data_IF_050726944462
#
_entry.id   IF_050726944462
#
_cell.length_a   1.000
_cell.length_b   1.000
_cell.length_c   1.000
_cell.angle_alpha   90.00
_cell.angle_beta   90.00
_cell.angle_gamma   90.00
#
_symmetry.space_group_name_H-M   'P 1'
#
loop_
_entity.id
_entity.type
_entity.pdbx_description
1 polymer ?
#
# COMPACT_ATOMS: atom_id res chain seq x y z
N UNK A 1 -20.21 3.64 -6.29
CA UNK A 1 -18.97 3.97 -5.59
C UNK A 1 -18.70 3.02 -4.55
N UNK A 2 -19.75 2.55 -3.61
CA UNK A 2 -19.34 1.56 -2.67
C UNK A 2 -18.98 -0.19 -3.53
N UNK A 3 -19.80 -0.20 -4.44
CA UNK A 3 -19.88 -1.43 -5.15
C UNK A 3 -18.60 -1.73 -5.50
N UNK A 4 -18.03 -0.69 -5.81
CA UNK A 4 -16.36 -0.54 -6.52
C UNK A 4 -15.60 -0.79 -5.41
N UNK A 5 -15.90 -0.16 -4.42
CA UNK A 5 -14.65 -0.75 -3.33
C UNK A 5 -15.11 -1.90 -2.39
N UNK A 6 -16.25 -2.37 -2.37
CA UNK A 6 -16.53 -3.80 -1.91
C UNK A 6 -16.61 -4.73 -2.72
N UNK A 7 -16.11 -4.65 -3.93
CA UNK A 7 -15.41 -5.90 -5.45
C UNK A 7 -14.31 -5.67 -5.14
N UNK A 8 -13.46 -4.66 -4.49
CA UNK A 8 -11.62 -4.94 -3.81
C UNK A 8 -11.87 -5.66 -2.49
N UNK A 9 -12.75 -5.95 -1.72
CA UNK A 9 -12.58 -6.53 -0.35
C UNK A 9 -11.83 -8.26 -0.67
N UNK A 10 -11.43 -8.35 -0.05
CA UNK A 10 -11.16 -9.85 0.02
C UNK A 10 -11.11 -10.35 2.01
N UNK A 11 -11.99 -11.22 1.97
CA UNK A 11 -12.24 -11.82 3.34
C UNK A 11 -11.44 -12.80 3.63
N UNK A 12 -10.84 -12.47 5.35
CA UNK A 12 -10.05 -12.87 5.66
C UNK A 12 -8.51 -12.66 5.88
N UNK A 13 -8.47 -11.74 4.94
CA UNK A 13 -6.74 -11.17 4.57
C UNK A 13 -6.79 -10.29 5.97
N UNK A 14 -5.44 -10.74 6.64
CA UNK A 14 -4.77 -9.56 7.53
C UNK A 14 -4.32 -8.35 7.08
N UNK A 15 -3.68 -8.17 5.61
CA UNK A 15 -2.50 -7.11 5.06
C UNK A 15 -3.90 -6.72 3.95
N UNK A 16 -4.27 -5.40 4.28
CA UNK A 16 -4.69 -4.52 3.13
C UNK A 16 -3.94 -3.73 2.50
N UNK A 17 -3.15 -3.75 2.51
CA UNK A 17 -1.99 -2.58 1.64
C UNK A 17 -0.49 -3.35 1.51
N UNK A 18 0.08 -3.16 0.52
CA UNK A 18 1.58 -3.52 0.33
C UNK A 18 2.21 -2.71 -0.09
N UNK A 19 3.12 -1.49 0.05
CA UNK A 19 3.24 -0.45 -0.84
C UNK A 19 5.25 -0.61 -0.53
N UNK A 20 5.88 0.17 -1.44
CA UNK A 20 7.24 0.39 -1.19
C UNK A 20 8.12 2.09 -0.95
N UNK A 21 8.98 1.55 -0.25
CA UNK A 21 9.56 3.16 -0.60
C UNK A 21 10.96 2.91 -0.78
N UNK A 22 12.00 3.88 -1.49
CA UNK A 22 13.02 4.21 -1.89
C UNK A 22 13.35 5.48 -1.75
N UNK A 23 14.82 5.51 -2.36
CA UNK A 23 15.24 6.90 -2.29
C UNK A 23 14.90 7.75 -3.52
N UNK A 24 14.15 7.29 -4.15
CA UNK A 24 13.60 8.07 -5.03
C UNK A 24 14.78 8.70 -6.73
N UNK A 25 14.00 9.57 -7.10
CA UNK A 25 14.86 9.96 -8.75
C UNK A 25 16.21 10.63 -8.12
N UNK A 26 16.11 11.49 -7.02
CA UNK A 26 17.10 12.67 -6.67
C UNK A 26 17.72 12.01 -4.89
N UNK A 27 17.48 10.64 -4.80
CA UNK A 27 17.95 9.96 -3.34
C UNK A 27 17.71 10.78 -2.44
N UNK A 28 16.70 11.69 -2.12
CA UNK A 28 16.02 12.95 -0.66
C UNK A 28 15.12 12.18 -0.02
N UNK A 29 14.46 10.68 -0.99
CA UNK A 29 13.19 10.37 -0.28
C UNK A 29 13.56 8.99 0.61
N UNK A 30 12.27 8.22 1.48
CA UNK A 30 12.36 7.40 1.82
C UNK A 30 11.54 6.89 2.84
N UNK A 31 11.57 5.97 3.64
CA UNK A 31 10.30 5.16 3.94
C UNK A 31 9.23 6.20 5.21
N UNK A 32 10.06 7.20 5.97
CA UNK A 32 9.62 8.04 6.57
C UNK A 32 8.80 9.05 5.85
N UNK A 33 9.31 9.36 4.77
CA UNK A 33 8.62 10.60 3.29
C UNK A 33 7.10 9.51 3.14
N UNK A 34 7.43 8.29 2.84
CA UNK A 34 6.80 7.59 2.17
C UNK A 34 5.17 7.40 3.14
N UNK A 35 5.41 7.25 4.42
CA UNK A 35 4.78 6.60 4.92
C UNK A 35 4.17 8.13 5.28
N UNK A 36 4.50 9.66 5.83
CA UNK A 36 4.33 10.79 6.17
C UNK A 36 3.22 10.68 4.97
N UNK A 37 3.21 11.01 3.72
CA UNK A 37 2.11 11.04 2.30
C UNK A 37 0.86 10.34 2.16
N UNK A 38 1.35 9.10 2.84
CA UNK A 38 0.40 7.98 2.84
C UNK A 38 -0.77 7.99 4.02
N UNK A 39 -0.21 9.31 5.13
CA UNK A 39 -0.80 9.24 6.40
C UNK A 39 -1.62 11.04 6.05
N UNK A 40 -1.08 11.51 5.36
CA UNK A 40 -1.25 12.83 5.19
C UNK A 40 -2.48 12.70 3.83
N UNK A 41 -2.24 12.07 3.46
CA UNK A 41 -3.91 11.64 1.85
C UNK A 41 -5.12 11.19 2.93
N UNK A 42 -4.64 10.63 3.81
CA UNK A 42 -5.96 10.20 4.93
C UNK A 42 -6.76 11.28 5.24
N UNK A 43 -6.03 12.93 5.73
CA UNK A 43 -6.19 13.86 6.28
C UNK A 43 -6.62 14.44 5.18
N UNK A 44 -6.58 14.60 4.26
CA UNK A 44 -6.92 15.26 3.17
C UNK A 44 -5.92 16.63 3.08
N UNK A 45 -4.28 16.06 3.06
CA UNK A 45 -3.60 16.86 3.02
C UNK A 45 -2.63 17.19 1.49
N UNK A 46 -2.53 18.12 0.58
CA UNK A 46 -1.64 17.73 -0.02
C UNK A 46 -0.17 17.53 -0.19
N UNK A 47 0.47 17.50 -1.31
CA UNK A 47 -0.17 16.72 -2.32
C UNK A 47 -0.08 14.92 -2.16
N UNK A 48 -1.14 14.38 -2.04
CA UNK A 48 -1.79 13.19 -1.24
C UNK A 48 -1.53 12.05 -3.03
N UNK A 49 -0.40 10.92 -2.56
CA UNK A 49 -0.21 9.95 -3.52
C UNK A 49 -1.55 8.99 -3.36
N UNK A 50 -2.04 8.84 -4.53
CA UNK A 50 -3.42 8.06 -5.24
C UNK A 50 -3.03 6.84 -4.63
N UNK A 51 -1.85 5.91 -4.24
CA UNK A 51 -2.15 4.50 -4.21
C UNK A 51 -2.55 4.28 -3.05
N UNK A 52 -2.81 3.21 -2.57
CA UNK A 52 -3.27 2.70 -1.13
C UNK A 52 -4.48 3.59 -0.57
N UNK A 53 -5.28 4.31 -1.21
CA UNK A 53 -6.34 5.31 -0.92
C UNK A 53 -7.86 4.60 -0.36
N UNK A 54 -8.27 3.17 -0.72
CA UNK A 54 -8.71 2.94 -0.40
C UNK A 54 -8.93 2.02 1.08
N UNK A 55 -7.56 2.33 1.97
CA UNK A 55 -7.34 2.05 2.99
C UNK A 55 -8.18 3.19 4.14
N UNK A 56 -8.55 4.34 3.26
CA UNK A 56 -8.68 5.44 4.23
C UNK A 56 -10.27 5.34 3.70
N UNK A 57 -11.29 4.81 3.35
CA UNK A 57 -12.62 4.04 3.26
C UNK A 57 -13.35 3.21 4.30
N UNK A 58 -11.96 2.62 4.96
CA UNK A 58 -12.41 2.11 6.30
C UNK A 58 -12.89 2.61 7.61
N UNK A 59 -13.26 1.92 7.97
CA UNK A 59 -14.23 2.33 9.20
C UNK A 59 -12.85 2.27 10.73
N UNK A 60 -12.18 2.89 11.64
CA UNK A 60 -11.53 2.67 12.51
C UNK A 60 -10.41 2.22 12.06
N UNK A 61 -9.75 3.34 10.73
CA UNK A 61 -8.38 3.49 10.47
C UNK A 61 -7.55 3.75 11.31
N UNK A 62 -7.86 4.47 12.79
CA UNK A 62 -6.78 4.29 13.76
C UNK A 62 -6.41 3.40 14.81
N UNK A 63 -7.26 1.95 13.76
CA UNK A 63 -6.84 0.72 14.89
C UNK A 63 -5.41 -0.18 13.81
N UNK A 64 -5.57 0.41 12.47
CA UNK A 64 -4.73 -0.23 11.63
C UNK A 64 -3.01 -0.48 12.30
N UNK A 65 -2.39 -1.39 12.03
CA UNK A 65 -0.97 -1.38 12.43
C UNK A 65 0.01 -1.19 10.68
N UNK A 66 0.90 0.06 11.01
CA UNK A 66 2.04 -0.04 10.05
C UNK A 66 3.42 -0.23 10.06
N UNK A 67 3.40 -1.23 9.23
CA UNK A 67 4.66 -2.32 9.55
C UNK A 67 5.65 -2.14 8.68
N UNK A 68 7.14 -2.48 8.63
CA UNK A 68 7.66 -1.96 7.41
C UNK A 68 8.97 -3.32 7.41
N UNK A 69 9.45 -3.50 6.18
CA UNK A 69 10.70 -4.43 6.34
C UNK A 69 11.48 -3.83 5.32
N UNK A 70 12.80 -3.58 5.85
CA UNK A 70 14.20 -3.10 5.02
C UNK A 70 14.56 -4.37 4.38
N UNK A 71 14.94 -3.65 2.81
CA UNK A 71 15.85 -4.30 2.28
C UNK A 71 16.50 -3.70 1.15
N UNK A 72 17.58 -4.16 0.84
CA UNK A 72 18.17 -3.43 -0.60
C UNK A 72 17.80 -2.94 -1.39
N UNK A 73 18.52 -1.37 -1.46
CA UNK A 73 17.58 -0.85 -2.21
C UNK A 73 16.90 -0.82 -3.89
N UNK A 74 17.95 -1.48 -4.43
CA UNK A 74 18.11 -2.10 -5.70
C UNK A 74 16.91 -3.70 -5.65
N UNK A 75 16.80 -3.92 -4.77
CA UNK A 75 15.42 -5.20 -4.76
C UNK A 75 14.28 -4.85 -4.06
N UNK A 76 14.07 -3.29 -3.58
CA UNK A 76 12.81 -2.52 -3.55
C UNK A 76 11.72 -3.12 -4.37
N UNK A 77 11.68 -2.94 -5.27
CA UNK A 77 10.96 -3.41 -6.70
C UNK A 77 10.54 -4.79 -6.69
N UNK A 78 11.87 -5.67 -6.57
CA UNK A 78 11.09 -7.07 -6.87
C UNK A 78 10.49 -7.56 -5.60
N UNK A 79 10.94 -7.18 -4.83
CA UNK A 79 10.61 -7.39 -3.16
C UNK A 79 9.02 -7.27 -3.56
N UNK A 80 8.20 -5.96 -3.93
CA UNK A 80 6.75 -5.47 -3.93
C UNK A 80 6.40 -6.32 -4.92
N UNK A 81 7.16 -6.53 -6.17
CA UNK A 81 6.32 -7.62 -7.08
C UNK A 81 6.24 -8.80 -6.42
N UNK A 82 7.27 -9.23 -5.60
CA UNK A 82 6.74 -10.72 -4.75
C UNK A 82 6.06 -10.60 -3.96
N UNK A 83 5.78 -9.76 -3.33
CA UNK A 83 4.72 -9.86 -2.07
C UNK A 83 3.12 -9.78 -3.08
N UNK A 84 2.87 -8.92 -3.70
CA UNK A 84 2.02 -8.53 -4.32
C UNK A 84 1.79 -10.42 -5.17
N UNK A 85 2.71 -10.81 -5.69
CA UNK A 85 2.28 -12.11 -6.25
C UNK A 85 2.05 -13.07 -5.55
N UNK A 86 2.81 -13.17 -4.12
CA UNK A 86 2.17 -14.41 -3.27
C UNK A 86 0.81 -13.78 -2.54
N UNK A 87 0.82 -12.42 -2.55
CA UNK A 87 -0.94 -12.67 -1.87
C UNK A 87 -1.69 -12.71 -3.09
N UNK A 88 -1.68 -12.50 -3.89
CA UNK A 88 -2.28 -13.45 -5.22
C UNK A 88 -2.47 -14.80 -5.34
N UNK A 89 -1.28 -15.53 -5.20
CA UNK A 89 -1.40 -16.57 -5.25
C UNK A 89 -2.13 -17.12 -4.24
N UNK A 90 -2.34 -16.30 -3.07
CA UNK A 90 -2.85 -17.06 -1.53
C UNK A 90 -4.19 -16.31 -1.69
N UNK A 91 -4.54 -15.61 -1.89
CA UNK A 91 -6.18 -14.92 -2.30
C UNK A 91 -6.92 -14.69 -3.41
N UNK A 92 -6.41 -15.03 -4.81
CA UNK A 92 -6.87 -14.99 -5.92
C UNK A 92 -6.66 -13.27 -6.65
N UNK A 93 -6.20 -12.12 -5.40
CA UNK A 93 -6.25 -11.19 -6.05
C UNK A 93 -5.76 -10.09 -5.79
N UNK A 94 -5.55 -8.56 -5.34
CA UNK A 94 -4.76 -7.71 -4.58
C UNK A 94 -5.21 -7.92 -3.38
N UNK A 95 -4.58 -7.26 -2.37
CA UNK A 95 -5.13 -6.58 -1.14
C UNK A 95 -5.93 -5.65 -1.25
N UNK A 96 -6.66 -5.01 -0.53
CA UNK A 96 -8.20 -4.32 -0.64
C UNK A 96 -7.35 -3.28 -1.35
N UNK A 97 -6.35 -2.41 -1.05
CA UNK A 97 -5.73 -0.71 -1.56
C UNK A 97 -5.13 -0.95 -2.42
N UNK A 98 -4.65 -2.38 -2.91
CA UNK A 98 -3.67 -2.25 -4.18
C UNK A 98 -4.63 -2.72 -5.22
N UNK A 99 -4.35 -1.55 -6.23
CA UNK A 99 -5.51 -1.59 -7.35
C UNK A 99 -4.66 -2.05 -9.13
N UNK A 100 -3.29 -1.83 -8.45
CA UNK A 100 -2.30 -2.19 -9.53
C UNK A 100 -1.51 -2.90 -9.41
N UNK A 101 -1.17 -4.47 -9.83
CA UNK A 101 -0.26 -5.21 -9.85
C UNK A 101 1.35 -4.51 -9.74
N UNK A 102 2.21 -4.94 -8.87
CA UNK A 102 3.62 -4.22 -9.25
C UNK A 102 4.13 -5.10 -10.37
N UNK A 103 5.67 -5.12 -11.38
CA UNK A 103 5.80 -5.67 -12.20
C UNK A 103 7.61 -5.66 -11.65
#
# INVERSE_FOLDING_TARGET
PAEAILAEWVDGADILYVGKAGPGSKGNRGLRNQIKEFLDFGRGLPPGHWDGRLIWQLTHTDELIIAWKEVPADEVNDAEAKYHAAFVADHGRLPFANLVQAR
#
